data_IF_587016573513
#
_entry.id   IF_587016573513
#
_cell.length_a   1.000
_cell.length_b   1.000
_cell.length_c   1.000
_cell.angle_alpha   90.00
_cell.angle_beta   90.00
_cell.angle_gamma   90.00
#
_symmetry.space_group_name_H-M   'P 1'
#
loop_
_entity.id
_entity.type
_entity.pdbx_description
1 polymer ?
#
# COMPACT_ATOMS: atom_id res chain seq x y z
N UNK A 1 -1.61 24.65 35.61
CA UNK A 1 -1.89 24.11 34.27
C UNK A 1 -1.13 22.65 33.66
N UNK A 2 -2.58 21.59 34.00
CA UNK A 2 -1.92 20.23 33.83
C UNK A 2 -2.73 19.53 33.22
N UNK A 3 -1.89 18.92 32.34
CA UNK A 3 -3.09 18.17 31.21
C UNK A 3 -3.51 16.63 32.23
N UNK A 4 -4.60 15.96 32.60
CA UNK A 4 -4.25 14.87 32.79
C UNK A 4 -5.32 13.88 31.76
N UNK A 5 -4.72 13.47 30.69
CA UNK A 5 -5.50 12.15 29.72
C UNK A 5 -6.07 10.92 30.76
N UNK A 6 -7.27 10.48 30.35
CA UNK A 6 -7.19 8.72 30.64
C UNK A 6 -8.20 8.32 29.44
N UNK A 7 -7.45 7.47 29.35
CA UNK A 7 -7.86 6.15 28.15
C UNK A 7 -8.39 5.24 28.51
N UNK A 8 -9.56 4.84 28.17
CA UNK A 8 -10.64 4.23 28.06
C UNK A 8 -11.07 3.46 27.17
N UNK A 9 -10.46 1.76 27.60
CA UNK A 9 -11.13 0.74 26.77
C UNK A 9 -12.37 0.46 26.25
N UNK A 10 -13.12 0.57 24.88
CA UNK A 10 -14.33 0.51 24.39
C UNK A 10 -14.33 -0.90 24.02
N UNK A 11 -14.70 -1.80 25.00
CA UNK A 11 -15.26 -3.20 24.62
C UNK A 11 -16.88 -3.27 24.46
N UNK A 12 -17.87 -2.47 24.25
CA UNK A 12 -19.09 -2.17 24.15
C UNK A 12 -19.70 -3.46 23.60
N UNK A 13 -19.85 -4.66 24.36
CA UNK A 13 -21.19 -5.84 23.79
C UNK A 13 -22.72 -5.00 23.59
N UNK A 14 -22.66 -4.49 22.34
CA UNK A 14 -23.94 -3.89 22.43
C UNK A 14 -25.32 -4.87 22.47
N UNK A 15 -25.73 -5.39 23.57
CA UNK A 15 -27.16 -6.30 24.00
C UNK A 15 -27.88 -5.52 24.36
N UNK A 16 -27.74 -4.68 24.90
CA UNK A 16 -29.29 -3.61 25.36
C UNK A 16 -29.73 -2.67 24.17
N UNK A 17 -30.99 -3.09 23.87
CA UNK A 17 -31.25 -1.79 23.34
C UNK A 17 -31.95 -0.59 23.73
N UNK A 18 -32.14 0.29 23.27
CA UNK A 18 -32.60 1.64 23.29
C UNK A 18 -34.04 1.58 23.73
N UNK A 19 -34.04 1.74 25.34
CA UNK A 19 -35.62 1.90 25.45
C UNK A 19 -35.93 3.62 24.89
N UNK A 20 -36.74 3.64 24.54
CA UNK A 20 -37.27 4.77 23.76
C UNK A 20 -39.14 4.71 24.93
N UNK A 21 -38.87 6.16 25.22
CA UNK A 21 -40.01 6.66 26.27
C UNK A 21 -40.47 7.90 25.54
N UNK A 22 -41.76 7.76 24.94
CA UNK A 22 -42.89 8.95 24.04
C UNK A 22 -43.65 9.28 24.97
N UNK A 23 -43.50 10.71 25.14
CA UNK A 23 -44.56 11.87 25.60
C UNK A 23 -45.04 12.48 24.49
N UNK A 24 -46.52 11.72 24.51
CA UNK A 24 -47.63 12.40 23.25
C UNK A 24 -48.94 13.43 24.11
N UNK A 25 -49.27 14.50 23.61
CA UNK A 25 -50.08 15.62 24.39
C UNK A 25 -51.26 15.51 22.76
N UNK A 26 -52.27 14.23 22.88
CA UNK A 26 -53.15 14.59 21.24
C UNK A 26 -54.44 15.01 22.48
N UNK A 27 -54.40 16.27 21.27
CA UNK A 27 -56.03 16.95 21.55
C UNK A 27 -57.06 16.86 20.68
N UNK A 28 -57.87 15.97 21.16
CA UNK A 28 -58.61 15.46 19.94
C UNK A 28 -59.91 16.39 20.60
N UNK A 29 -61.12 17.62 19.25
CA UNK A 29 -62.00 17.85 19.45
C UNK A 29 -63.09 16.80 18.97
N UNK A 30 -63.82 15.97 19.50
CA UNK A 30 -64.90 15.48 19.69
C UNK A 30 -65.85 16.36 19.35
N UNK A 31 -66.45 16.66 18.14
CA UNK A 31 -67.99 17.54 18.24
C UNK A 31 -68.79 16.66 18.35
N UNK A 32 -69.53 16.23 19.83
CA UNK A 32 -70.48 15.47 19.89
C UNK A 32 -71.98 16.75 20.11
N UNK A 33 -72.86 16.38 19.47
CA UNK A 33 -74.07 17.28 19.68
C UNK A 33 -74.82 17.32 20.62
N UNK A 34 -74.71 18.65 21.68
CA UNK A 34 -75.91 18.79 22.91
C UNK A 34 -76.78 18.08 23.90
N UNK A 35 -76.85 18.79 24.74
CA UNK A 35 -76.85 20.13 25.05
C UNK A 35 -75.97 20.60 26.80
N UNK A 36 -75.44 21.76 26.59
CA UNK A 36 -74.83 22.13 27.72
C UNK A 36 -73.32 21.78 28.56
N UNK A 37 -72.03 22.02 27.93
CA UNK A 37 -71.02 22.08 28.63
C UNK A 37 -70.10 21.67 27.34
N UNK A 38 -69.02 23.01 27.57
CA UNK A 38 -68.12 22.93 26.57
C UNK A 38 -66.82 21.92 27.52
N UNK A 39 -66.84 21.04 27.41
CA UNK A 39 -66.02 19.99 28.03
C UNK A 39 -65.09 20.00 27.46
N UNK A 40 -63.38 20.44 28.01
CA UNK A 40 -62.38 19.84 27.57
C UNK A 40 -61.93 19.25 28.34
N UNK A 41 -61.61 17.91 27.60
CA UNK A 41 -61.40 16.53 27.94
C UNK A 41 -59.78 16.68 27.49
N UNK A 42 -58.80 17.06 28.61
CA UNK A 42 -57.53 17.21 28.22
C UNK A 42 -56.67 15.40 28.68
N UNK A 43 -56.86 14.77 27.86
CA UNK A 43 -56.12 13.40 28.15
C UNK A 43 -54.65 13.52 27.92
N UNK A 44 -54.20 13.06 28.87
CA UNK A 44 -52.85 13.06 28.89
C UNK A 44 -52.60 11.24 29.07
N UNK A 45 -52.11 11.01 28.07
CA UNK A 45 -51.37 9.60 27.49
C UNK A 45 -49.65 9.19 27.61
N UNK A 46 -49.49 8.39 28.25
CA UNK A 46 -48.33 7.54 28.07
C UNK A 46 -48.07 6.81 27.88
N UNK A 47 -47.39 6.89 26.71
CA UNK A 47 -46.87 5.37 25.91
C UNK A 47 -45.73 4.93 25.66
N UNK A 48 -45.57 3.60 26.65
CA UNK A 48 -44.40 2.92 26.45
C UNK A 48 -44.23 1.80 25.85
N UNK A 49 -43.28 2.29 24.90
CA UNK A 49 -43.45 1.09 23.45
C UNK A 49 -42.54 0.23 24.00
N UNK A 50 -42.42 -1.06 24.02
CA UNK A 50 -41.46 -1.87 24.32
C UNK A 50 -41.32 -2.69 22.79
N UNK A 51 -40.56 -2.22 22.06
CA UNK A 51 -39.98 -3.15 21.06
C UNK A 51 -40.06 -5.01 21.42
N UNK A 52 -40.75 -6.00 21.05
CA UNK A 52 -40.51 -7.16 21.63
C UNK A 52 -39.39 -7.91 20.16
N UNK A 53 -38.00 -8.23 20.45
CA UNK A 53 -37.27 -8.24 19.25
C UNK A 53 -37.40 -9.58 18.49
N UNK A 54 -38.60 -10.33 17.92
CA UNK A 54 -38.77 -11.18 18.17
C UNK A 54 -37.90 -11.98 16.87
N UNK A 55 -37.25 -11.68 15.74
CA UNK A 55 -35.98 -12.15 15.43
C UNK A 55 -35.16 -11.18 14.26
N UNK A 56 -34.02 -10.24 15.51
CA UNK A 56 -33.72 -9.32 15.22
C UNK A 56 -31.85 -9.38 16.10
N UNK A 57 -31.18 -10.78 15.44
CA UNK A 57 -30.34 -11.18 15.79
C UNK A 57 -28.76 -10.48 14.69
N UNK A 58 -28.95 -9.83 13.94
CA UNK A 58 -27.92 -8.50 13.88
C UNK A 58 -26.80 -9.48 13.00
N UNK A 59 -27.64 -10.75 12.52
CA UNK A 59 -26.48 -11.85 12.02
C UNK A 59 -25.81 -11.56 10.68
N UNK A 60 -26.78 -10.86 10.18
CA UNK A 60 -25.79 -10.29 8.68
C UNK A 60 -24.77 -8.68 9.03
N UNK A 61 -24.72 -8.32 9.94
CA UNK A 61 -23.98 -6.94 10.33
C UNK A 61 -22.66 -7.82 11.23
N UNK A 62 -22.98 -9.22 12.02
CA UNK A 62 -21.61 -10.15 12.39
C UNK A 62 -21.12 -10.37 11.22
N UNK A 63 -21.82 -11.12 9.96
CA UNK A 63 -21.46 -12.06 8.92
C UNK A 63 -20.42 -11.00 8.38
N UNK A 64 -21.15 -9.84 7.83
CA UNK A 64 -20.65 -8.66 7.34
C UNK A 64 -19.05 -8.29 8.00
N UNK A 65 -19.21 -8.44 9.11
CA UNK A 65 -17.86 -7.83 10.13
C UNK A 65 -17.04 -8.67 10.28
N UNK A 66 -17.26 -10.01 10.08
CA UNK A 66 -16.39 -11.27 9.88
C UNK A 66 -15.90 -11.14 8.94
N UNK A 67 -16.74 -11.05 7.78
CA UNK A 67 -16.27 -11.26 5.89
C UNK A 67 -15.34 -9.98 6.17
N UNK A 68 -15.18 -8.73 6.71
CA UNK A 68 -14.56 -7.61 6.37
C UNK A 68 -13.04 -7.93 7.19
N UNK A 69 -13.31 -8.84 7.92
CA UNK A 69 -11.91 -9.14 8.86
C UNK A 69 -11.20 -10.12 8.32
N UNK A 70 -11.53 -10.98 7.56
CA UNK A 70 -11.22 -12.10 6.49
C UNK A 70 -10.65 -11.52 5.03
N UNK A 71 -11.37 -10.72 4.79
CA UNK A 71 -11.08 -9.71 3.33
C UNK A 71 -9.56 -9.10 3.90
N UNK A 72 -9.95 -7.89 5.26
CA UNK A 72 -8.39 -7.35 5.44
C UNK A 72 -7.28 -8.20 5.80
N UNK A 73 -7.11 -9.70 6.80
CA UNK A 73 -6.59 -11.03 7.12
C UNK A 73 -5.62 -10.81 5.81
N UNK A 74 -6.64 -11.69 4.72
CA UNK A 74 -6.17 -11.90 3.12
C UNK A 74 -5.25 -10.86 2.57
N UNK A 75 -6.28 -9.12 2.53
CA UNK A 75 -4.95 -8.38 1.59
C UNK A 75 -3.87 -8.47 2.29
N UNK A 76 -3.48 -8.73 3.45
CA UNK A 76 -2.22 -8.22 4.29
C UNK A 76 -1.15 -9.75 4.22
N UNK A 77 -1.82 -10.62 3.95
CA UNK A 77 -1.42 -11.86 3.52
C UNK A 77 -0.67 -11.93 2.06
N UNK A 78 -1.27 -11.54 1.26
CA UNK A 78 -1.19 -11.11 -0.06
C UNK A 78 -0.58 -9.76 -0.55
N UNK A 79 -0.63 -9.10 0.62
CA UNK A 79 0.53 -7.92 0.54
C UNK A 79 2.06 -8.87 1.24
N UNK A 80 2.28 -9.14 2.09
CA UNK A 80 3.08 -10.20 2.81
C UNK A 80 3.97 -10.92 1.50
N UNK A 81 3.06 -11.83 0.59
CA UNK A 81 3.62 -12.57 -0.37
C UNK A 81 4.68 -11.55 -1.32
N UNK A 82 3.50 -10.55 -1.97
CA UNK A 82 4.23 -9.31 -2.84
C UNK A 82 5.25 -8.38 -2.74
N UNK A 83 5.55 -8.77 -1.60
CA UNK A 83 7.02 -8.06 -0.49
C UNK A 83 8.03 -8.65 -1.11
N UNK A 84 7.80 -10.07 -0.58
CA UNK A 84 8.87 -11.38 -0.80
C UNK A 84 9.29 -11.57 -2.00
N UNK A 85 8.14 -11.73 -3.06
CA UNK A 85 8.42 -11.55 -4.65
C UNK A 85 9.18 -10.51 -5.16
N UNK A 86 8.80 -9.48 -4.79
CA UNK A 86 9.29 -8.28 -4.96
C UNK A 86 11.01 -8.13 -4.63
N UNK A 87 11.12 -8.67 -3.42
CA UNK A 87 12.58 -8.73 -2.84
C UNK A 87 13.44 -9.73 -3.72
N UNK A 88 12.84 -10.91 -3.56
CA UNK A 88 13.72 -12.48 -4.67
C UNK A 88 13.59 -11.51 -5.79
N UNK A 89 12.94 -11.21 -6.37
CA UNK A 89 12.91 -10.39 -7.87
C UNK A 89 14.36 -9.61 -7.98
N UNK A 90 13.95 -8.92 -7.47
CA UNK A 90 15.25 -7.58 -7.49
C UNK A 90 16.57 -8.07 -6.59
N UNK A 91 16.65 -9.19 -5.73
CA UNK A 91 17.75 -9.72 -5.46
C UNK A 91 18.84 -10.80 -7.18
N UNK A 92 17.70 -11.58 -7.29
CA UNK A 92 18.12 -12.34 -8.24
C UNK A 92 18.47 -11.03 -9.56
N UNK A 93 18.12 -10.00 -9.92
CA UNK A 93 18.17 -8.97 -10.86
C UNK A 93 19.42 -9.14 -10.79
N UNK A 94 20.13 -8.21 -9.43
CA UNK A 94 21.26 -7.93 -8.73
C UNK A 94 22.41 -8.75 -8.88
N UNK A 95 21.65 -9.87 -9.30
CA UNK A 95 22.82 -10.95 -8.88
C UNK A 95 23.27 -11.74 -11.02
N UNK A 96 22.41 -11.23 -11.74
CA UNK A 96 22.25 -11.42 -13.06
C UNK A 96 23.17 -9.94 -13.11
N UNK A 97 22.82 -9.01 -13.20
CA UNK A 97 23.72 -7.55 -13.34
C UNK A 97 24.84 -7.43 -12.81
N UNK A 98 25.46 -8.14 -12.05
CA UNK A 98 26.80 -7.83 -11.32
C UNK A 98 27.60 -8.87 -12.26
N UNK A 99 27.50 -10.27 -12.63
CA UNK A 99 27.99 -10.75 -13.65
C UNK A 99 27.98 -10.25 -14.07
N UNK A 100 27.20 -9.42 -15.11
CA UNK A 100 27.36 -9.27 -16.56
C UNK A 100 28.33 -7.55 -16.77
N UNK A 101 28.24 -6.87 -15.26
CA UNK A 101 29.18 -5.87 -15.06
C UNK A 101 30.69 -6.43 -15.30
N UNK A 102 30.94 -7.90 -14.31
CA UNK A 102 31.76 -8.42 -14.44
C UNK A 102 32.53 -8.58 -15.77
N UNK A 103 31.83 -9.52 -16.68
CA UNK A 103 32.41 -10.03 -17.69
C UNK A 103 32.61 -8.70 -18.43
N UNK A 104 31.74 -7.73 -18.49
CA UNK A 104 32.27 -6.62 -19.59
C UNK A 104 33.45 -5.71 -19.52
N UNK A 105 33.48 -5.83 -17.43
CA UNK A 105 35.05 -5.09 -17.41
C UNK A 105 35.96 -5.75 -17.24
N UNK A 106 35.86 -6.85 -17.30
CA UNK A 106 37.03 -8.06 -17.08
C UNK A 106 37.49 -8.76 -18.90
N UNK A 107 36.68 -9.05 -19.31
CA UNK A 107 36.71 -9.52 -20.96
C UNK A 107 36.66 -8.71 -21.67
N UNK A 108 35.54 -8.39 -22.05
CA UNK A 108 35.13 -7.76 -23.35
C UNK A 108 35.14 -6.63 -23.47
N UNK A 109 35.39 -5.44 -22.82
CA UNK A 109 36.20 -3.79 -22.39
C UNK A 109 37.70 -4.03 -22.80
N UNK A 110 38.09 -4.82 -22.17
CA UNK A 110 39.95 -4.95 -22.19
C UNK A 110 40.17 -5.87 -23.64
N UNK A 111 39.47 -6.66 -24.00
CA UNK A 111 39.44 -7.19 -25.65
C UNK A 111 39.30 -6.07 -26.54
N UNK A 112 38.51 -5.35 -26.45
CA UNK A 112 37.84 -4.60 -27.56
C UNK A 112 38.74 -2.88 -27.43
N UNK A 113 39.63 -2.89 -26.15
CA UNK A 113 40.55 -1.62 -26.18
C UNK A 113 41.95 -2.73 -26.82
N UNK A 114 42.64 -3.62 -27.26
CA UNK A 114 43.64 -4.38 -27.42
C UNK A 114 42.95 -4.20 -28.77
N UNK A 115 42.00 -4.71 -29.64
CA UNK A 115 41.62 -4.85 -30.84
C UNK A 115 41.75 -2.70 -31.26
N UNK A 116 40.97 -2.19 -31.20
CA UNK A 116 41.59 -0.65 -31.49
C UNK A 116 43.00 -0.91 -30.95
N UNK A 117 43.92 -0.76 -29.89
CA UNK A 117 45.08 -0.36 -30.42
C UNK A 117 45.84 -1.44 -31.54
N UNK A 118 45.32 -2.06 -31.55
CA UNK A 118 46.36 -3.13 -32.56
C UNK A 118 45.55 -2.51 -34.38
N UNK A 119 44.53 -1.69 -34.57
CA UNK A 119 44.09 -1.24 -35.69
C UNK A 119 44.56 0.09 -35.47
N UNK A 120 44.70 0.61 -34.72
CA UNK A 120 46.00 2.18 -34.32
C UNK A 120 47.28 1.93 -34.94
N UNK A 121 47.93 0.78 -34.64
CA UNK A 121 49.05 -0.05 -34.76
C UNK A 121 49.10 0.19 -36.28
N UNK A 122 48.58 -0.56 -36.82
CA UNK A 122 48.65 -1.16 -38.21
C UNK A 122 48.03 0.22 -39.23
N UNK A 123 47.28 1.19 -38.86
CA UNK A 123 47.02 2.43 -39.52
C UNK A 123 48.14 2.94 -39.07
N UNK A 124 49.24 3.24 -38.38
CA UNK A 124 50.06 3.77 -38.73
C UNK A 124 51.42 3.79 -39.69
N UNK A 125 51.26 1.93 -39.60
CA UNK A 125 52.15 1.49 -40.08
C UNK A 125 51.19 1.09 -42.10
N UNK A 126 50.20 1.80 -42.23
CA UNK A 126 49.59 2.23 -43.47
C UNK A 126 49.26 0.63 -43.85
N UNK A 127 49.00 -0.44 -43.23
CA UNK A 127 48.62 -1.83 -42.81
C UNK A 127 46.92 -1.72 -43.03
N UNK A 128 46.50 -1.27 -42.58
CA UNK A 128 45.04 -0.86 -42.08
C UNK A 128 44.64 0.38 -43.04
N UNK A 129 42.96 0.73 -43.05
CA UNK A 129 42.44 1.57 -43.65
C UNK A 129 41.90 2.59 -42.45
N UNK A 130 42.12 3.39 -42.64
CA UNK A 130 41.03 4.29 -41.68
C UNK A 130 39.53 4.01 -41.48
N UNK A 131 38.95 3.43 -42.58
CA UNK A 131 37.82 3.13 -42.24
C UNK A 131 37.47 2.04 -40.79
N UNK A 132 38.30 0.90 -41.17
CA UNK A 132 38.47 -0.04 -40.33
C UNK A 132 39.01 0.27 -38.53
N UNK A 133 39.94 1.26 -39.12
CA UNK A 133 40.25 1.84 -37.51
C UNK A 133 38.95 2.04 -36.99
N UNK A 134 38.32 3.02 -37.62
CA UNK A 134 36.95 3.96 -37.02
C UNK A 134 36.03 2.77 -36.85
N UNK A 135 35.92 1.98 -37.39
CA UNK A 135 35.15 0.52 -36.86
C UNK A 135 35.66 0.00 -35.58
N UNK A 136 37.05 -0.21 -35.16
CA UNK A 136 37.21 -0.55 -34.23
C UNK A 136 37.28 -0.16 -33.06
N UNK A 137 37.29 1.52 -33.46
CA UNK A 137 36.81 2.30 -32.66
C UNK A 137 35.57 2.73 -32.57
N UNK A 138 34.08 2.60 -33.05
CA UNK A 138 33.46 2.36 -32.61
C UNK A 138 32.41 1.08 -31.78
N UNK A 139 33.55 0.15 -32.16
CA UNK A 139 32.89 -1.07 -31.28
C UNK A 139 33.70 -1.30 -29.36
N UNK A 140 34.87 -0.45 -29.43
CA UNK A 140 35.19 0.09 -28.09
C UNK A 140 34.30 1.43 -27.47
N UNK A 141 33.83 1.87 -28.49
CA UNK A 141 32.42 2.94 -27.87
C UNK A 141 31.57 2.29 -27.49
N UNK A 142 30.84 1.47 -27.96
CA UNK A 142 29.76 0.80 -27.86
C UNK A 142 30.37 -0.42 -26.91
N UNK A 143 31.30 -1.17 -26.31
CA UNK A 143 31.34 -2.13 -25.46
C UNK A 143 31.47 -1.24 -23.83
N UNK A 144 31.94 0.16 -24.15
CA UNK A 144 31.96 1.25 -23.13
C UNK A 144 30.69 1.95 -22.90
N UNK A 145 30.02 1.86 -23.36
CA UNK A 145 28.46 2.49 -23.14
C UNK A 145 27.58 1.85 -22.42
N UNK A 146 27.77 0.43 -22.93
CA UNK A 146 27.19 -1.04 -22.59
C UNK A 146 27.50 -1.22 -20.89
N UNK A 147 28.84 -1.08 -21.02
CA UNK A 147 29.41 -1.09 -19.28
C UNK A 147 28.53 -0.10 -18.74
N UNK A 148 28.53 1.19 -18.76
CA UNK A 148 28.13 1.98 -18.29
C UNK A 148 26.78 2.16 -17.43
N UNK A 149 25.93 1.69 -19.24
CA UNK A 149 24.49 1.01 -18.99
C UNK A 149 24.22 -0.24 -17.66
N UNK A 150 25.05 -1.02 -18.06
CA UNK A 150 24.44 -2.48 -17.06
C UNK A 150 25.27 -1.64 -15.20
N UNK A 151 25.72 -0.64 -15.31
CA UNK A 151 26.36 0.01 -14.04
C UNK A 151 25.15 1.09 -13.35
N UNK A 152 24.27 1.38 -14.26
CA UNK A 152 23.64 2.17 -14.46
C UNK A 152 21.86 1.46 -14.22
N UNK A 153 21.80 0.47 -14.60
CA UNK A 153 21.23 -0.94 -14.69
C UNK A 153 20.93 -1.70 -12.60
N UNK A 154 22.99 -1.65 -12.46
CA UNK A 154 22.54 -1.92 -11.11
C UNK A 154 22.41 -1.59 -10.21
N UNK A 155 22.92 -0.20 -10.24
CA UNK A 155 22.33 1.01 -9.20
C UNK A 155 21.00 0.64 -9.06
N UNK A 156 20.16 0.82 -10.53
CA UNK A 156 19.22 1.09 -10.08
C UNK A 156 17.96 -0.28 -9.37
N UNK A 157 18.45 -1.54 -9.73
CA UNK A 157 18.22 -2.53 -9.10
C UNK A 157 18.47 -3.02 -7.75
N UNK A 158 19.97 -2.11 -7.07
CA UNK A 158 19.77 -1.92 -5.82
C UNK A 158 19.12 -1.63 -4.83
N UNK A 159 18.71 0.25 -5.77
CA UNK A 159 17.66 0.75 -5.46
C UNK A 159 16.09 0.36 -5.24
N UNK A 160 15.68 -0.31 -6.07
CA UNK A 160 14.62 -1.31 -6.01
C UNK A 160 14.61 -2.40 -4.79
N UNK A 161 15.61 -2.70 -4.85
CA UNK A 161 15.68 -3.55 -3.37
C UNK A 161 15.69 -3.02 -2.23
N UNK A 162 16.52 -1.68 -1.89
CA UNK A 162 16.29 -1.24 -0.53
C UNK A 162 14.84 0.01 -0.37
N UNK A 163 14.05 -0.08 -1.39
CA UNK A 163 12.76 0.56 -1.47
C UNK A 163 11.80 -0.75 -1.35
N UNK A 164 12.08 -2.03 -1.78
CA UNK A 164 11.61 -3.28 -1.52
C UNK A 164 11.61 -3.64 -0.17
N UNK A 165 12.72 -3.26 0.81
CA UNK A 165 13.23 -4.16 1.94
C UNK A 165 12.70 -2.99 3.10
N UNK A 166 12.14 -2.19 2.64
CA UNK A 166 11.93 -1.13 3.62
C UNK A 166 13.19 -0.36 4.47
N UNK A 167 13.75 -0.49 3.94
CA UNK A 167 15.55 -0.04 4.65
C UNK A 167 15.89 1.27 4.20
N UNK A 168 15.38 1.84 3.00
CA UNK A 168 15.32 2.95 2.46
C UNK A 168 15.31 4.12 3.87
N UNK A 169 16.58 5.20 3.97
CA UNK A 169 16.74 6.05 5.15
C UNK A 169 15.52 7.14 4.54
N UNK A 170 14.88 7.15 3.97
CA UNK A 170 13.77 8.04 3.36
C UNK A 170 12.61 7.46 3.28
N UNK A 171 11.70 6.64 3.63
CA UNK A 171 11.09 6.02 4.02
C UNK A 171 10.56 6.13 5.64
N UNK A 172 11.60 5.92 6.45
CA UNK A 172 11.69 5.65 7.66
C UNK A 172 10.84 6.36 8.62
N UNK A 173 10.21 7.88 7.88
CA UNK A 173 9.20 8.47 8.47
C UNK A 173 7.96 8.18 8.24
N UNK A 174 7.33 6.96 7.69
CA UNK A 174 6.25 6.24 7.52
C UNK A 174 6.25 5.23 8.39
N UNK A 175 7.53 4.67 9.19
CA UNK A 175 6.93 3.97 10.66
C UNK A 175 5.79 4.04 11.29
N UNK A 176 4.77 3.58 11.28
CA UNK A 176 3.64 4.00 11.78
C UNK A 176 4.06 3.69 13.06
N UNK A 177 3.86 5.15 14.04
CA UNK A 177 3.45 4.99 15.33
C UNK A 177 2.53 3.69 15.72
N UNK A 178 3.32 2.72 16.01
CA UNK A 178 2.78 1.62 16.61
C UNK A 178 2.71 1.51 18.06
N UNK A 179 1.84 2.61 18.70
CA UNK A 179 1.07 2.81 19.50
C UNK A 179 0.10 1.85 19.88
N UNK A 180 -0.03 0.75 20.54
CA UNK A 180 -0.74 0.07 21.25
C UNK A 180 0.02 -0.18 22.61
N UNK A 181 -0.68 -0.13 23.33
CA UNK A 181 -2.22 -0.01 23.57
C UNK A 181 -2.77 1.40 24.49
#
# INVERSE_FOLDING_TARGET
>A
MSIRATCRSQRTRQVWEDWTVGLGVERDRGVFEAPIGIKRDSFLAVDVTVPIPFWNRQQGRIAASEAQFLRARRGRDGLTLRVEEEIRAAEARIRTLRVSVDTYQRDILPEASRTRATFEEGYRQGLIDVAELLQAQRQYNEARSARVELLGELRQAVIDLEAASATSPHLDDFRLDGGTP
#
